data_IF_289569305090
#
_entry.id   IF_289569305090
#
_cell.length_a   1.000
_cell.length_b   1.000
_cell.length_c   1.000
_cell.angle_alpha   90.00
_cell.angle_beta   90.00
_cell.angle_gamma   90.00
#
_symmetry.space_group_name_H-M   'P 1'
#
loop_
_entity.id
_entity.type
_entity.pdbx_description
1 polymer ?
#
# COMPACT_ATOMS: atom_id res chain seq x y z
N UNK A 1 -18.70 3.60 -3.82
CA UNK A 1 -17.37 3.50 -4.27
C UNK A 1 -17.44 2.60 -5.66
N UNK A 2 -16.19 3.21 -6.51
CA UNK A 2 -16.15 2.52 -7.66
C UNK A 2 -14.66 1.14 -7.72
N UNK A 3 -14.47 0.63 -7.92
CA UNK A 3 -13.22 -0.12 -8.48
C UNK A 3 -13.04 -1.26 -7.13
N UNK A 4 -14.44 -1.88 -6.57
CA UNK A 4 -13.98 -2.30 -4.92
C UNK A 4 -13.45 -4.01 -5.22
N UNK A 5 -13.26 -4.81 -6.63
CA UNK A 5 -12.34 -5.79 -6.92
C UNK A 5 -10.37 -5.58 -6.74
N UNK A 6 -10.35 -4.43 -7.30
CA UNK A 6 -9.62 -3.86 -7.26
C UNK A 6 -8.82 -3.38 -6.12
N UNK A 7 -9.67 -2.74 -5.52
CA UNK A 7 -9.35 -2.47 -3.91
C UNK A 7 -9.25 -3.60 -2.95
N UNK A 8 -10.12 -4.91 -2.92
CA UNK A 8 -10.24 -5.85 -2.23
C UNK A 8 -8.64 -6.31 -2.50
N UNK A 9 -8.25 -6.16 -3.38
CA UNK A 9 -6.97 -6.94 -4.01
C UNK A 9 -5.82 -6.21 -4.24
N UNK A 10 -5.37 -4.86 -3.46
CA UNK A 10 -4.79 -4.43 -3.23
C UNK A 10 -4.71 -4.17 -1.18
N UNK A 11 -6.01 -4.71 -1.17
CA UNK A 11 -6.15 -4.66 0.48
C UNK A 11 -5.55 -6.08 1.20
N UNK A 12 -5.53 -7.32 -0.14
CA UNK A 12 -5.63 -8.48 0.59
C UNK A 12 -3.74 -8.51 0.21
N UNK A 13 -3.29 -7.72 -0.61
CA UNK A 13 -1.66 -7.36 -1.00
C UNK A 13 -0.75 -7.19 0.28
N UNK A 14 -1.61 -5.75 0.47
CA UNK A 14 -1.26 -5.26 1.73
C UNK A 14 -1.22 -5.89 2.96
N UNK A 15 -2.66 -6.79 3.06
CA UNK A 15 -2.61 -8.20 4.54
C UNK A 15 -0.98 -9.36 4.19
N UNK A 16 -0.71 -9.92 3.08
CA UNK A 16 0.30 -10.89 2.77
C UNK A 16 1.51 -10.02 2.92
N UNK A 17 2.07 -8.67 2.58
CA UNK A 17 3.09 -8.18 2.95
C UNK A 17 3.37 -7.69 4.51
N UNK A 18 2.43 -7.24 5.06
CA UNK A 18 1.98 -7.31 6.79
C UNK A 18 2.77 -8.31 7.59
N UNK A 19 1.68 -9.81 7.06
CA UNK A 19 2.24 -10.84 7.50
C UNK A 19 3.34 -11.39 7.24
N UNK A 20 3.85 -11.26 6.29
CA UNK A 20 5.52 -11.35 5.55
C UNK A 20 6.45 -10.81 6.38
N UNK A 21 6.24 -9.15 6.45
CA UNK A 21 7.18 -8.49 7.48
C UNK A 21 6.89 -9.02 9.09
N UNK A 22 5.71 -9.50 9.24
CA UNK A 22 5.39 -9.45 10.90
C UNK A 22 6.31 -11.38 10.79
N UNK A 23 6.16 -12.27 9.66
CA UNK A 23 7.04 -13.40 9.89
C UNK A 23 8.40 -13.16 10.21
N UNK A 24 9.48 -11.81 9.16
CA UNK A 24 10.70 -11.93 9.00
C UNK A 24 11.14 -11.06 10.34
N UNK A 25 10.38 -10.61 11.27
CA UNK A 25 10.46 -9.62 12.44
C UNK A 25 11.04 -10.73 13.39
N UNK A 26 9.94 -11.52 13.20
CA UNK A 26 10.07 -12.86 14.42
C UNK A 26 10.84 -13.99 13.96
N UNK A 27 11.52 -14.11 12.94
CA UNK A 27 12.23 -15.17 12.75
C UNK A 27 13.83 -15.31 11.86
N UNK A 28 13.96 -14.13 11.76
CA UNK A 28 15.19 -13.20 11.30
C UNK A 28 15.75 -12.63 12.39
N UNK A 29 16.97 -13.43 12.58
CA UNK A 29 17.44 -12.15 13.95
C UNK A 29 18.45 -10.99 13.12
N UNK A 30 18.69 -11.43 11.83
CA UNK A 30 19.30 -10.13 11.06
C UNK A 30 18.58 -9.01 10.48
N UNK A 31 17.30 -9.09 10.11
CA UNK A 31 16.29 -8.29 9.77
C UNK A 31 16.70 -6.59 9.87
N UNK A 32 17.03 -6.06 9.01
CA UNK A 32 17.76 -4.69 8.75
C UNK A 32 16.75 -3.98 8.53
N UNK A 33 16.88 -2.32 9.16
CA UNK A 33 16.19 -1.73 9.28
C UNK A 33 15.51 -0.97 7.18
N UNK A 34 16.54 -1.42 6.82
CA UNK A 34 16.16 -1.06 5.42
C UNK A 34 14.99 -2.25 5.15
N UNK A 35 15.12 -3.27 5.04
CA UNK A 35 14.31 -4.28 5.27
C UNK A 35 12.85 -3.95 5.63
N UNK A 36 13.27 -3.63 6.76
CA UNK A 36 11.75 -3.00 7.54
C UNK A 36 11.03 -1.96 6.44
N UNK A 37 12.21 -1.02 6.36
CA UNK A 37 11.23 0.11 5.51
C UNK A 37 10.46 -0.07 5.03
N UNK A 38 11.38 -1.37 3.30
CA UNK A 38 11.29 -1.39 1.98
C UNK A 38 9.58 -1.87 2.18
N UNK A 39 9.15 -3.01 3.36
CA UNK A 39 8.13 -3.57 3.39
C UNK A 39 7.17 -3.18 3.56
N UNK A 40 7.77 -1.86 5.04
CA UNK A 40 6.26 -1.30 5.08
C UNK A 40 5.86 -0.28 4.49
N UNK A 41 6.75 0.48 3.20
CA UNK A 41 7.01 1.34 2.20
C UNK A 41 5.63 0.68 1.31
N UNK A 42 5.92 -0.78 0.80
CA UNK A 42 5.12 -1.65 0.31
C UNK A 42 3.89 -2.39 0.54
N UNK A 43 3.74 -2.20 1.75
CA UNK A 43 2.05 -2.22 2.48
C UNK A 43 1.77 -1.24 2.09
N UNK A 44 2.25 0.60 2.56
CA UNK A 44 1.47 1.55 2.60
C UNK A 44 1.18 1.95 0.73
N UNK A 45 2.63 1.74 0.12
CA UNK A 45 1.73 1.49 -1.60
C UNK A 45 0.39 0.95 -2.09
N UNK A 46 0.15 -0.42 -1.50
CA UNK A 46 -1.07 -0.99 -1.52
C UNK A 46 -2.53 0.05 -1.03
N UNK A 47 -2.55 0.21 0.00
CA UNK A 47 -3.29 0.58 1.20
C UNK A 47 -3.81 1.85 0.41
N UNK A 48 -2.60 2.95 0.44
CA UNK A 48 -2.64 4.19 -0.33
C UNK A 48 -3.17 4.10 -1.77
N UNK A 49 -2.72 3.24 -2.67
CA UNK A 49 -3.73 2.75 -3.78
C UNK A 49 -5.02 2.86 -4.41
N UNK A 50 -4.95 2.09 -3.11
CA UNK A 50 -6.39 1.52 -2.89
C UNK A 50 -7.60 2.86 -2.28
N UNK A 51 -6.98 3.53 -1.76
CA UNK A 51 -8.00 4.79 -1.18
C UNK A 51 -7.71 5.68 -2.32
N UNK A 52 -6.75 6.50 -3.31
CA UNK A 52 -7.05 6.74 -3.94
C UNK A 52 -8.17 6.61 -5.59
N UNK A 53 -7.86 5.06 -5.70
CA UNK A 53 -8.98 4.78 -6.93
C UNK A 53 -10.35 4.58 -5.99
N UNK A 54 -10.55 5.02 -5.38
CA UNK A 54 -11.87 4.34 -4.81
C UNK A 54 -13.20 5.48 -5.46
N UNK A 55 -13.06 6.28 -6.21
CA UNK A 55 -14.26 7.11 -7.20
C UNK A 55 -13.24 7.41 -8.08
N UNK A 56 -12.32 6.82 -8.66
CA UNK A 56 -11.47 6.79 -10.09
C UNK A 56 -12.35 6.24 -11.39
N UNK A 57 -12.46 6.63 -12.50
CA UNK A 57 -12.66 5.82 -13.90
C UNK A 57 -12.51 4.57 -13.97
N UNK A 58 -13.26 3.38 -14.07
CA UNK A 58 -12.69 1.99 -13.95
C UNK A 58 -11.88 1.86 -14.85
N UNK A 59 -11.74 2.51 -16.51
CA UNK A 59 -10.97 2.82 -17.31
C UNK A 59 -9.51 2.99 -16.70
N UNK A 60 -9.78 4.29 -15.92
CA UNK A 60 -8.43 5.09 -15.57
C UNK A 60 -7.61 3.79 -15.07
N UNK A 61 -8.41 3.21 -13.74
CA UNK A 61 -8.16 2.62 -12.72
C UNK A 61 -7.17 1.64 -13.28
N UNK A 62 -8.07 0.61 -14.29
CA UNK A 62 -7.01 -0.57 -14.87
C UNK A 62 -6.30 0.09 -15.62
N UNK A 63 -6.53 1.28 -16.81
CA UNK A 63 -5.21 1.56 -17.38
C UNK A 63 -3.87 2.02 -16.49
N UNK A 64 -3.73 2.75 -15.44
CA UNK A 64 -2.89 3.18 -14.43
C UNK A 64 -1.84 3.72 -15.17
N UNK A 65 -1.85 4.27 -15.86
CA UNK A 65 -0.60 5.20 -16.20
C UNK A 65 1.10 4.99 -15.44
N UNK A 66 1.59 5.38 -15.65
CA UNK A 66 3.21 5.78 -14.99
C UNK A 66 2.95 6.87 -14.02
N UNK A 67 1.62 7.94 -14.72
CA UNK A 67 1.64 9.51 -13.31
C UNK A 67 0.57 8.67 -12.49
N UNK A 68 -0.26 8.04 -12.58
CA UNK A 68 -1.32 7.32 -11.75
C UNK A 68 -0.70 6.12 -10.87
N UNK A 69 0.23 5.40 -11.09
CA UNK A 69 0.46 4.51 -10.49
C UNK A 69 1.89 5.13 -9.58
N UNK A 70 2.85 6.91 -10.14
CA UNK A 70 3.19 7.22 -9.13
C UNK A 70 2.37 8.16 -8.30
N UNK A 71 1.38 8.61 -8.39
CA UNK A 71 0.38 9.27 -7.44
C UNK A 71 -0.49 8.34 -6.57
N UNK A 72 -0.54 7.32 -6.95
CA UNK A 72 -1.68 6.88 -5.88
C UNK A 72 -1.17 5.72 -5.06
N UNK A 73 0.08 5.52 -5.84
CA UNK A 73 1.11 5.49 -4.37
C UNK A 73 2.65 5.77 -3.52
N UNK A 74 1.88 7.01 -3.48
CA UNK A 74 2.82 8.28 -2.59
C UNK A 74 2.53 7.57 -1.40
N UNK A 75 3.64 7.05 -0.73
CA UNK A 75 4.16 7.48 1.03
C UNK A 75 3.30 8.60 1.43
N UNK A 76 2.23 8.45 2.57
CA UNK A 76 2.02 9.57 3.27
C UNK A 76 3.22 10.60 3.82
N UNK A 77 3.20 11.64 3.43
CA UNK A 77 3.69 12.52 3.75
C UNK A 77 3.20 13.85 4.87
N UNK A 78 4.26 13.57 6.20
CA UNK A 78 3.70 14.68 7.53
C UNK A 78 3.16 13.50 8.78
N UNK A 79 3.22 14.24 9.47
CA UNK A 79 2.72 13.76 10.91
C UNK A 79 1.38 13.48 10.84
N UNK A 80 0.96 11.96 11.44
CA UNK A 80 -0.20 11.76 11.97
C UNK A 80 -1.04 12.60 12.70
N UNK A 81 -1.78 13.09 12.52
CA UNK A 81 -2.79 14.54 13.53
C UNK A 81 -3.55 13.09 14.64
N UNK A 82 -3.23 12.98 15.70
CA UNK A 82 -4.16 12.54 16.37
C UNK A 82 -5.29 12.78 16.24
N UNK A 83 -6.33 11.47 15.57
CA UNK A 83 -7.80 11.13 15.55
C UNK A 83 -8.21 11.61 16.42
N UNK A 84 -9.24 12.70 16.37
CA UNK A 84 -10.15 12.66 17.32
C UNK A 84 -11.76 12.17 17.67
#
# INVERSE_FOLDING_TARGET
MKNKELIASNIEEAKLELDSLLSDLASNPEYSEAEFQIALEHAYHHLNYAWHIRNVDEKRAVACSDEDFVKWSKFPLGEIIKYE
#
